data_IF_548071550712
#
_entry.id   IF_548071550712
#
_cell.length_a   1.000
_cell.length_b   1.000
_cell.length_c   1.000
_cell.angle_alpha   90.00
_cell.angle_beta   90.00
_cell.angle_gamma   90.00
#
_symmetry.space_group_name_H-M   'P 1'
#
loop_
_entity.id
_entity.type
_entity.pdbx_description
1 polymer ?
#
# COMPACT_ATOMS: atom_id res chain seq x y z
N UNK A 1 -1.11 -4.20 -11.40
CA UNK A 1 -1.10 -4.86 -10.41
C UNK A 1 0.09 -5.54 -10.29
N UNK A 2 0.07 -6.12 -11.46
CA UNK A 2 1.39 -7.28 -11.20
C UNK A 2 2.68 -7.24 -9.85
N UNK A 3 3.26 -5.83 -10.63
CA UNK A 3 4.03 -5.19 -9.69
C UNK A 3 4.00 -4.98 -8.20
N UNK A 4 2.66 -4.28 -7.26
CA UNK A 4 2.54 -4.52 -5.96
C UNK A 4 2.14 -5.78 -5.69
N UNK A 5 1.56 -6.65 -6.27
CA UNK A 5 1.47 -8.01 -5.79
C UNK A 5 2.99 -8.84 -5.55
N UNK A 6 3.97 -8.34 -6.42
CA UNK A 6 5.29 -9.16 -6.33
C UNK A 6 5.77 -8.68 -5.10
N UNK A 7 5.76 -7.27 -4.72
CA UNK A 7 5.94 -6.48 -4.08
C UNK A 7 6.03 -7.23 -2.79
N UNK A 8 4.97 -7.13 -2.14
CA UNK A 8 3.64 -6.67 -1.48
C UNK A 8 3.89 -8.92 -0.72
N UNK A 9 4.20 -9.60 -1.89
CA UNK A 9 4.19 -11.16 -1.45
C UNK A 9 3.22 -11.52 -0.82
N UNK A 10 2.01 -10.31 -0.72
CA UNK A 10 0.68 -10.76 -0.47
C UNK A 10 -0.50 -11.72 -1.27
N UNK A 11 -0.58 -12.67 -1.09
CA UNK A 11 -1.94 -13.29 -1.83
C UNK A 11 -3.19 -13.02 -1.77
N UNK A 12 -3.17 -11.37 -2.33
CA UNK A 12 -4.57 -11.07 -2.47
C UNK A 12 -5.76 -12.45 -3.15
N UNK A 13 -6.61 -12.27 -2.36
CA UNK A 13 -7.69 -13.28 -2.50
C UNK A 13 -8.10 -12.64 -3.84
N UNK A 14 -8.44 -13.65 -5.06
CA UNK A 14 -9.36 -13.01 -5.89
C UNK A 14 -10.55 -13.42 -5.96
N UNK A 15 -11.31 -12.94 -4.80
CA UNK A 15 -12.61 -13.04 -4.63
C UNK A 15 -13.79 -11.92 -4.99
N UNK A 16 -13.08 -10.60 -5.92
CA UNK A 16 -14.04 -9.28 -6.13
C UNK A 16 -13.66 -8.69 -4.55
N UNK A 17 -13.59 -7.26 -5.19
CA UNK A 17 -13.55 -6.06 -4.40
C UNK A 17 -14.84 -6.16 -3.05
N UNK A 18 -16.53 -6.51 -3.41
CA UNK A 18 -17.06 -6.99 -2.26
C UNK A 18 -16.77 -7.58 -1.25
N UNK A 19 -15.72 -8.65 -1.64
CA UNK A 19 -15.14 -9.73 -0.65
C UNK A 19 -14.09 -9.10 -0.41
N UNK A 20 -12.93 -8.74 -0.59
CA UNK A 20 -11.66 -8.56 -0.10
C UNK A 20 -11.56 -7.24 0.71
N UNK A 21 -12.48 -6.09 0.58
CA UNK A 21 -12.95 -4.95 1.00
C UNK A 21 -12.89 -5.31 2.72
N UNK A 22 -14.21 -5.80 2.67
CA UNK A 22 -14.60 -6.01 3.95
C UNK A 22 -13.76 -7.06 5.31
N UNK A 23 -13.09 -8.27 3.92
CA UNK A 23 -12.14 -8.94 4.22
C UNK A 23 -10.94 -7.93 5.10
N UNK A 24 -10.24 -7.24 4.52
CA UNK A 24 -9.34 -6.45 4.63
C UNK A 24 -9.42 -5.72 5.70
N UNK A 25 -10.71 -4.54 5.92
CA UNK A 25 -11.55 -3.91 7.05
C UNK A 25 -11.36 -4.77 8.21
N UNK A 26 -12.22 -5.94 8.35
CA UNK A 26 -12.22 -7.30 9.46
C UNK A 26 -10.58 -7.63 10.28
N UNK A 27 -9.76 -8.47 9.48
CA UNK A 27 -8.37 -8.40 9.19
C UNK A 27 -7.35 -7.23 9.82
N UNK A 28 -7.34 -6.27 9.39
CA UNK A 28 -6.55 -4.98 9.98
C UNK A 28 -7.09 -4.32 10.94
N UNK A 29 -7.81 -4.68 11.40
CA UNK A 29 -8.67 -3.81 12.59
C UNK A 29 -7.22 -3.47 14.04
N UNK A 30 -7.65 -2.40 14.39
CA UNK A 30 -6.55 -1.90 15.54
C UNK A 30 -5.25 -1.13 15.27
N UNK A 31 -4.71 -1.05 16.37
CA UNK A 31 -3.57 0.12 15.96
C UNK A 31 -2.32 -0.53 16.03
N UNK A 32 -2.18 -2.14 15.27
CA UNK A 32 -1.15 -2.55 15.41
C UNK A 32 -0.39 -1.77 13.30
N UNK A 33 1.01 -1.44 13.51
CA UNK A 33 1.79 -0.58 12.82
C UNK A 33 1.73 -1.08 11.49
N UNK A 34 2.23 -2.72 11.18
CA UNK A 34 1.56 -3.64 10.02
C UNK A 34 -0.11 -3.43 9.30
N UNK A 35 -0.79 -3.75 10.30
CA UNK A 35 -2.29 -3.00 10.15
C UNK A 35 -2.60 -1.57 9.65
N UNK A 36 -2.07 -0.78 10.09
CA UNK A 36 -1.99 0.47 9.38
C UNK A 36 -1.24 0.80 8.20
N UNK A 37 -0.24 0.29 7.99
CA UNK A 37 0.64 -0.37 6.64
C UNK A 37 -0.44 -0.83 5.43
N UNK A 38 -0.90 -1.93 5.75
CA UNK A 38 -1.82 -2.84 4.90
C UNK A 38 -3.02 -2.06 4.42
N UNK A 39 -3.80 -1.13 5.41
CA UNK A 39 -5.20 -0.29 5.12
C UNK A 39 -4.14 1.02 4.50
N UNK A 40 -3.46 1.36 4.57
CA UNK A 40 -2.69 2.55 3.50
C UNK A 40 -2.64 2.18 2.25
N UNK A 41 -2.10 1.02 2.10
CA UNK A 41 -1.77 0.33 1.11
C UNK A 41 -2.94 -0.21 0.03
N UNK A 42 -4.10 -0.40 0.81
CA UNK A 42 -5.03 -1.06 -0.13
C UNK A 42 -5.80 0.52 -0.56
N UNK A 43 -6.14 1.91 0.54
CA UNK A 43 -6.73 2.71 0.40
C UNK A 43 -5.78 3.71 -0.95
N UNK A 44 -4.66 3.37 -0.78
CA UNK A 44 -3.75 3.85 -2.38
C UNK A 44 -3.97 3.36 -3.22
N UNK A 45 -3.67 1.77 -3.09
CA UNK A 45 -4.52 1.02 -4.86
C UNK A 45 -5.62 1.43 -5.10
N UNK A 46 -7.40 1.66 -4.42
CA UNK A 46 -8.49 1.93 -5.01
C UNK A 46 -8.04 3.60 -5.13
N UNK A 47 -7.14 4.20 -4.40
CA UNK A 47 -7.20 5.19 -5.04
C UNK A 47 -6.81 5.63 -6.54
N UNK A 48 -5.35 5.43 -6.68
CA UNK A 48 -4.37 4.96 -7.96
C UNK A 48 -5.85 4.41 -9.07
N UNK A 49 -6.84 3.53 -8.75
CA UNK A 49 -7.50 2.73 -9.45
C UNK A 49 -8.64 3.93 -9.94
N UNK A 50 -8.85 4.20 -9.37
CA UNK A 50 -10.07 5.07 -9.13
C UNK A 50 -9.56 6.51 -10.06
N UNK A 51 -8.29 6.72 -9.75
CA UNK A 51 -7.66 8.08 -10.58
C UNK A 51 -7.26 7.51 -11.99
N UNK A 52 -6.75 6.43 -12.31
CA UNK A 52 -6.48 5.81 -13.33
C UNK A 52 -7.99 5.96 -14.73
N UNK A 53 -9.13 5.26 -13.30
CA UNK A 53 -10.61 5.26 -14.69
C UNK A 53 -10.73 7.03 -14.61
N UNK A 54 -10.50 8.37 -13.90
CA UNK A 54 -11.30 9.10 -14.19
C UNK A 54 -10.23 9.81 -15.08
N UNK A 55 -8.89 9.92 -14.94
CA UNK A 55 -8.08 9.95 -15.84
C UNK A 55 -8.16 9.40 -17.47
N UNK A 56 -8.27 8.30 -17.57
CA UNK A 56 -9.29 7.78 -19.17
C UNK A 56 -10.36 8.62 -19.65
N UNK A 57 -11.34 8.89 -18.76
CA UNK A 57 -12.55 9.47 -19.29
C UNK A 57 -12.40 10.63 -19.17
N UNK A 58 -11.21 11.67 -18.70
CA UNK A 58 -11.48 12.96 -18.97
C UNK A 58 -10.50 13.66 -19.48
N UNK A 59 -9.15 12.85 -19.05
CA UNK A 59 -8.11 13.23 -19.95
C UNK A 59 -7.29 12.60 -21.31
N UNK A 60 -7.82 11.60 -21.81
CA UNK A 60 -7.23 11.03 -22.39
C UNK A 60 -5.75 10.19 -22.31
N UNK A 61 -5.16 10.46 -21.15
CA UNK A 61 -3.73 10.25 -20.96
C UNK A 61 -3.79 8.50 -19.70
N UNK A 62 -3.10 7.73 -20.32
CA UNK A 62 -2.72 6.62 -20.01
C UNK A 62 -1.86 6.59 -19.49
N UNK A 63 -1.11 6.01 -17.83
CA UNK A 63 0.02 5.79 -16.97
C UNK A 63 -0.10 4.40 -17.18
N UNK A 64 1.15 3.58 -17.27
CA UNK A 64 0.97 2.25 -17.34
C UNK A 64 0.97 1.55 -16.28
N UNK A 65 0.50 0.30 -15.83
CA UNK A 65 -0.17 -0.18 -14.35
C UNK A 65 1.35 -0.07 -13.61
N UNK A 66 2.62 -0.42 -14.16
CA UNK A 66 4.36 -0.79 -13.74
C UNK A 66 4.05 0.86 -12.52
N UNK A 67 4.63 1.97 -13.85
CA UNK A 67 4.54 3.48 -12.81
C UNK A 67 3.03 3.80 -11.54
N UNK A 68 1.89 3.12 -11.92
CA UNK A 68 1.18 3.41 -10.88
C UNK A 68 1.46 2.39 -9.80
N UNK A 69 1.98 0.87 -9.87
CA UNK A 69 2.59 0.07 -9.10
C UNK A 69 3.46 0.74 -8.20
N UNK A 70 4.73 1.53 -8.63
CA UNK A 70 5.68 2.50 -8.19
C UNK A 70 5.66 3.43 -7.38
N UNK A 71 4.27 4.10 -7.82
CA UNK A 71 3.39 5.12 -7.07
C UNK A 71 2.91 4.65 -5.90
N UNK A 72 2.05 3.56 -5.56
CA UNK A 72 1.41 3.22 -4.07
C UNK A 72 2.45 2.60 -3.96
N UNK A 73 3.36 1.66 -4.15
CA UNK A 73 4.65 1.66 -3.31
C UNK A 73 5.13 2.83 -2.50
N UNK A 74 5.75 4.09 -2.88
CA UNK A 74 6.49 5.24 -2.79
C UNK A 74 5.60 5.70 -1.41
N UNK A 75 4.35 5.96 -1.96
CA UNK A 75 3.19 6.15 -1.23
C UNK A 75 3.13 5.52 0.35
N UNK A 76 3.24 4.67 0.20
CA UNK A 76 2.84 3.78 1.42
C UNK A 76 4.28 3.65 2.59
N UNK A 77 5.54 3.56 2.17
CA UNK A 77 6.81 3.72 2.25
C UNK A 77 6.90 5.41 2.98
N UNK A 78 6.51 6.80 1.94
CA UNK A 78 6.42 7.88 2.65
C UNK A 78 5.45 7.47 3.92
N UNK A 79 4.86 6.96 3.88
CA UNK A 79 3.41 6.82 4.96
C UNK A 79 3.65 6.51 6.33
N UNK A 80 4.90 4.97 5.99
CA UNK A 80 5.64 4.38 7.19
C UNK A 80 6.70 5.21 7.70
N UNK A 81 7.64 5.89 6.74
CA UNK A 81 8.43 6.91 7.44
C UNK A 81 8.18 8.26 7.93
N UNK A 82 6.61 8.86 7.68
CA UNK A 82 5.96 9.99 8.22
C UNK A 82 5.50 9.68 9.79
N UNK A 83 4.33 8.67 9.48
CA UNK A 83 3.67 7.67 11.09
C UNK A 83 5.88 7.82 12.14
N UNK A 84 5.30 8.37 12.73
CA UNK A 84 6.41 8.10 13.84
C UNK A 84 5.98 6.96 14.72
N UNK A 85 6.85 6.06 14.93
CA UNK A 85 6.32 4.73 14.85
C UNK A 85 7.84 4.43 15.81
N UNK A 86 7.28 4.06 17.36
CA UNK A 86 7.80 3.41 18.34
C UNK A 86 8.84 2.08 18.02
N UNK A 87 10.39 2.17 18.19
CA UNK A 87 11.00 1.38 17.71
C UNK A 87 10.90 -0.14 17.96
N UNK A 88 9.72 -0.54 17.93
CA UNK A 88 9.46 -1.78 18.43
C UNK A 88 10.07 -2.89 17.19
N UNK A 89 9.67 -4.40 17.42
CA UNK A 89 10.11 -5.27 16.58
C UNK A 89 9.35 -5.37 15.36
N UNK A 90 7.69 -5.07 15.90
CA UNK A 90 7.10 -4.80 15.06
C UNK A 90 7.45 -3.45 12.96
N UNK A 91 7.95 -2.33 13.91
CA UNK A 91 8.27 -1.12 13.18
C UNK A 91 9.42 -2.09 12.31
N UNK A 92 10.16 -2.58 13.48
CA UNK A 92 11.58 -3.10 12.43
C UNK A 92 11.23 -4.38 11.68
N UNK A 93 10.28 -5.11 11.48
CA UNK A 93 9.62 -5.76 10.61
C UNK A 93 9.03 -5.05 9.47
N UNK A 94 8.74 -4.36 9.97
CA UNK A 94 7.69 -3.32 8.56
C UNK A 94 8.73 -2.54 7.64
N UNK A 95 9.70 -2.27 8.35
CA UNK A 95 11.05 -1.12 8.02
C UNK A 95 11.19 -2.65 6.60
N UNK A 96 11.74 -3.58 7.20
CA UNK A 96 12.48 -4.63 6.85
C UNK A 96 11.61 -5.33 4.84
N UNK A 97 10.68 -5.19 5.69
CA UNK A 97 9.07 -5.98 4.26
C UNK A 97 9.09 -4.77 3.16
N UNK A 98 8.93 -3.87 3.82
CA UNK A 98 8.83 -3.04 2.56
C UNK A 98 10.22 -1.86 2.07
N UNK A 99 11.17 -2.67 2.29
CA UNK A 99 12.78 -2.60 2.08
C UNK A 99 13.37 -1.14 2.07
N UNK A 100 12.12 -0.51 3.50
CA UNK A 100 12.94 1.33 3.41
C UNK A 100 14.45 1.28 4.42
N UNK A 101 15.11 1.83 2.75
CA UNK A 101 16.14 2.81 3.87
C UNK A 101 16.41 2.64 5.05
N UNK A 102 16.80 2.43 6.22
CA UNK A 102 16.91 2.94 7.59
C UNK A 102 17.98 4.25 7.53
N UNK A 103 17.66 5.06 7.24
CA UNK A 103 18.24 6.59 8.23
C UNK A 103 18.15 6.52 9.47
N UNK A 104 19.26 6.64 10.15
CA UNK A 104 18.87 6.92 11.36
C UNK A 104 18.93 8.60 11.60
N UNK A 105 17.69 8.62 12.64
CA UNK A 105 17.43 10.43 12.77
C UNK A 105 18.78 11.05 12.76
N UNK A 106 19.51 11.89 12.73
CA UNK A 106 20.66 13.02 13.25
C UNK A 106 20.24 13.69 14.33
#
# INVERSE_FOLDING_TARGET
>A
MSTVRRFVSFPWLFRGWEVDIPWAARRWRGKHVINAAYRTLLSSLVYHIWQKRNRRRFQQTERTAATLGRLVIEEVRQRIISADLSCNISSIALYRLWKIPWHPPM
#
